data_IF_061103106813
#
_entry.id   IF_061103106813
#
_cell.length_a   1.000
_cell.length_b   1.000
_cell.length_c   1.000
_cell.angle_alpha   90.00
_cell.angle_beta   90.00
_cell.angle_gamma   90.00
#
_symmetry.space_group_name_H-M   'P 1'
#
loop_
_entity.id
_entity.type
_entity.pdbx_description
1 polymer ?
#
# COMPACT_ATOMS: atom_id res chain seq x y z
N UNK A 1 -18.27 17.70 0.05
CA UNK A 1 -17.24 18.43 -0.70
C UNK A 1 -15.94 17.39 -0.81
N UNK A 2 -15.46 17.57 -0.63
CA UNK A 2 -13.93 16.27 -1.01
C UNK A 2 -14.20 15.31 -1.73
N UNK A 3 -15.56 14.29 -1.17
CA UNK A 3 -15.74 13.44 -2.67
C UNK A 3 -15.40 13.35 -4.03
N UNK A 4 -16.07 14.91 -3.92
CA UNK A 4 -16.28 15.62 -5.73
C UNK A 4 -15.47 15.68 -6.07
N UNK A 5 -14.61 16.28 -5.29
CA UNK A 5 -12.74 16.45 -5.67
C UNK A 5 -12.23 14.93 -6.55
N UNK A 6 -11.91 14.28 -5.72
CA UNK A 6 -11.33 12.96 -5.39
C UNK A 6 -11.93 11.90 -6.91
N UNK A 7 -12.84 12.11 -6.83
CA UNK A 7 -13.88 11.27 -8.05
C UNK A 7 -13.31 12.71 -9.40
N UNK A 8 -13.22 13.74 -9.17
CA UNK A 8 -13.01 14.51 -10.80
C UNK A 8 -11.21 14.67 -10.50
N UNK A 9 -10.56 14.58 -9.93
CA UNK A 9 -9.35 14.50 -9.96
C UNK A 9 -8.80 12.86 -11.11
N UNK A 10 -9.16 11.60 -10.40
CA UNK A 10 -8.88 10.93 -10.74
C UNK A 10 -9.46 10.22 -12.67
N UNK A 11 -9.95 11.18 -12.95
CA UNK A 11 -10.29 11.33 -14.41
C UNK A 11 -9.18 11.68 -15.27
N UNK A 12 -8.36 12.73 -14.05
CA UNK A 12 -7.32 13.27 -15.17
C UNK A 12 -6.24 12.32 -14.90
N UNK A 13 -6.06 11.34 -14.43
CA UNK A 13 -4.91 10.27 -13.79
C UNK A 13 -5.12 9.01 -14.44
N UNK A 14 -3.89 8.67 -15.55
CA UNK A 14 -3.12 7.22 -16.35
C UNK A 14 -2.60 7.19 -15.42
N UNK A 15 -2.78 5.70 -14.98
CA UNK A 15 -1.69 4.82 -14.53
C UNK A 15 -0.27 4.25 -15.51
N UNK A 16 0.47 4.55 -15.12
CA UNK A 16 1.78 4.38 -16.06
C UNK A 16 2.50 3.22 -15.57
N UNK A 17 3.09 3.91 -14.52
CA UNK A 17 4.67 2.64 -14.24
C UNK A 17 3.88 2.27 -12.06
N UNK A 18 4.11 1.20 -11.81
CA UNK A 18 3.96 0.63 -10.63
C UNK A 18 5.30 -0.17 -10.25
N UNK A 19 5.75 0.77 -9.48
CA UNK A 19 7.41 0.34 -9.03
C UNK A 19 7.49 -0.26 -7.80
N UNK A 20 7.51 -1.84 -6.88
CA UNK A 20 8.11 -2.41 -5.67
C UNK A 20 9.75 -1.59 -5.25
N UNK A 21 9.67 -0.53 -4.12
CA UNK A 21 11.42 -0.23 -4.05
C UNK A 21 11.55 -1.40 -2.61
N UNK A 22 10.86 -1.66 -2.22
CA UNK A 22 11.35 -2.10 -0.57
C UNK A 22 10.16 -3.09 -0.47
N UNK A 23 10.25 -5.03 -0.15
CA UNK A 23 9.57 -5.47 0.48
C UNK A 23 10.34 -6.01 1.87
N UNK A 24 9.53 -6.24 2.69
CA UNK A 24 10.23 -6.73 3.91
C UNK A 24 9.34 -7.41 4.82
N UNK A 25 9.84 -8.48 5.09
CA UNK A 25 8.92 -10.06 5.73
C UNK A 25 9.76 -10.45 6.70
N UNK A 26 8.95 -10.29 8.19
CA UNK A 26 9.50 -10.34 9.09
C UNK A 26 8.77 -11.64 10.19
N UNK A 27 9.32 -12.77 10.20
CA UNK A 27 8.64 -13.44 11.70
C UNK A 27 9.17 -13.08 12.90
N UNK A 28 8.39 -13.05 13.97
CA UNK A 28 8.86 -12.52 15.71
C UNK A 28 9.63 -14.05 15.49
N UNK A 29 10.77 -13.58 16.12
CA UNK A 29 11.97 -14.90 16.53
C UNK A 29 11.67 -15.75 17.45
N UNK A 30 10.68 -15.54 18.27
CA UNK A 30 10.05 -16.19 19.70
C UNK A 30 9.14 -17.45 18.69
N UNK A 31 9.00 -17.08 17.61
CA UNK A 31 7.78 -18.44 16.69
C UNK A 31 8.97 -18.71 15.62
N UNK A 32 8.20 -20.47 15.79
CA UNK A 32 8.88 -20.96 14.73
C UNK A 32 7.60 -20.94 13.78
N UNK A 33 7.91 -21.40 12.29
CA UNK A 33 7.35 -21.46 11.73
C UNK A 33 6.36 -22.27 11.63
N UNK A 34 6.62 -23.12 11.84
CA UNK A 34 5.64 -24.57 12.08
C UNK A 34 4.50 -24.55 13.18
N UNK A 35 4.84 -23.75 14.13
CA UNK A 35 4.18 -23.42 14.73
C UNK A 35 2.78 -22.48 14.67
N UNK A 36 3.20 -21.47 13.81
CA UNK A 36 2.15 -21.11 12.76
C UNK A 36 1.30 -21.67 12.35
N UNK A 37 -0.22 -21.47 12.44
CA UNK A 37 -1.04 -22.03 12.25
C UNK A 37 -2.23 -20.70 11.67
N UNK A 38 -3.36 -20.71 11.33
CA UNK A 38 -4.46 -20.61 10.88
C UNK A 38 -5.05 -19.62 11.83
N UNK A 39 -5.65 -20.12 13.24
CA UNK A 39 -5.53 -19.14 14.43
C UNK A 39 -4.42 -17.87 14.56
N UNK A 40 -2.88 -18.35 14.37
CA UNK A 40 -2.46 -17.24 14.55
C UNK A 40 -2.88 -16.22 13.79
N UNK A 41 -3.34 -16.10 12.33
CA UNK A 41 -3.54 -15.04 11.57
C UNK A 41 -4.97 -14.56 11.62
N UNK A 42 -6.02 -15.08 12.26
CA UNK A 42 -6.87 -14.33 12.96
C UNK A 42 -6.61 -12.69 13.08
N UNK A 43 -6.20 -12.72 13.51
CA UNK A 43 -5.98 -10.77 14.24
C UNK A 43 -4.96 -9.83 12.95
N UNK A 44 -5.46 -10.26 12.27
CA UNK A 44 -4.50 -9.45 10.95
C UNK A 44 -5.17 -8.22 11.22
N UNK A 45 -4.23 -6.96 10.99
CA UNK A 45 -4.21 -5.25 10.57
C UNK A 45 -3.56 -5.30 9.34
N UNK A 46 -3.99 -4.64 8.62
CA UNK A 46 -3.85 -3.57 7.50
C UNK A 46 -3.27 -2.50 7.76
N UNK A 47 -2.47 -1.86 7.12
CA UNK A 47 -1.54 -0.59 6.94
C UNK A 47 -1.51 -0.17 5.83
N UNK A 48 -1.57 1.52 5.40
CA UNK A 48 -2.04 1.60 4.06
C UNK A 48 -1.49 3.18 4.59
N UNK A 49 -0.37 3.63 3.72
CA UNK A 49 0.53 5.23 3.57
C UNK A 49 0.96 5.75 2.55
N UNK A 50 0.33 6.61 1.82
CA UNK A 50 0.64 7.39 0.77
C UNK A 50 1.65 8.58 1.13
N UNK A 51 2.85 8.96 1.48
CA UNK A 51 3.64 9.88 1.72
C UNK A 51 3.82 10.84 1.82
N UNK A 52 3.50 11.61 -0.32
CA UNK A 52 3.42 12.21 -1.22
C UNK A 52 3.22 12.31 -2.22
N UNK A 53 2.98 13.11 -2.63
CA UNK A 53 2.71 13.60 -4.31
C UNK A 53 4.25 14.09 -4.45
N UNK A 54 4.67 13.86 -6.16
CA UNK A 54 5.77 14.90 -6.69
C UNK A 54 5.47 14.86 -8.08
N UNK A 55 4.77 16.14 -8.33
CA UNK A 55 5.16 16.46 -9.62
C UNK A 55 6.62 16.40 -10.52
N UNK A 56 6.55 15.75 -11.38
CA UNK A 56 7.65 15.71 -12.04
C UNK A 56 7.43 16.94 -13.13
N UNK A 57 8.85 17.92 -13.48
CA UNK A 57 9.11 18.72 -14.30
C UNK A 57 9.32 17.97 -15.60
N UNK A 58 8.50 18.43 -16.98
CA UNK A 58 8.48 17.79 -18.14
C UNK A 58 10.11 18.37 -18.70
N UNK A 59 10.73 17.96 -19.67
CA UNK A 59 11.76 18.09 -20.38
C UNK A 59 11.72 19.36 -21.10
N UNK A 60 11.87 20.57 -20.67
CA UNK A 60 11.48 22.15 -21.44
C UNK A 60 11.28 22.04 -23.20
N UNK A 61 12.34 20.99 -23.57
CA UNK A 61 12.61 20.72 -25.12
C UNK A 61 11.03 19.52 -25.69
N UNK A 62 10.24 19.02 -25.06
CA UNK A 62 8.96 18.43 -25.26
C UNK A 62 7.93 19.22 -25.14
N UNK A 63 7.26 19.79 -26.60
CA UNK A 63 6.33 20.46 -26.46
C UNK A 63 5.14 19.61 -26.43
N UNK A 64 5.09 18.43 -26.07
CA UNK A 64 3.67 17.50 -26.16
C UNK A 64 3.81 16.17 -25.32
N UNK A 65 4.76 16.51 -24.13
CA UNK A 65 4.62 15.59 -22.75
C UNK A 65 3.45 15.58 -21.90
N UNK A 66 3.43 14.93 -21.38
CA UNK A 66 2.10 14.72 -20.30
C UNK A 66 3.37 15.63 -19.11
N UNK A 67 2.13 15.81 -18.31
CA UNK A 67 2.42 15.74 -16.86
C UNK A 67 2.82 14.51 -16.32
N UNK A 68 3.45 14.35 -15.61
CA UNK A 68 4.43 12.79 -14.66
C UNK A 68 3.96 13.39 -13.23
N UNK A 69 3.36 12.36 -12.72
CA UNK A 69 3.17 12.60 -10.85
C UNK A 69 3.63 10.98 -10.46
N UNK A 70 4.68 11.57 -9.46
CA UNK A 70 4.74 10.01 -8.64
C UNK A 70 4.20 10.12 -7.10
N UNK A 71 3.54 8.96 -6.88
CA UNK A 71 3.13 9.17 -5.55
C UNK A 71 3.94 7.67 -4.88
N UNK A 72 4.04 7.86 -3.41
CA UNK A 72 5.09 7.34 -2.53
C UNK A 72 4.11 6.28 -1.58
N UNK A 73 3.80 5.00 -2.01
CA UNK A 73 2.50 4.13 -0.84
C UNK A 73 3.46 3.11 -0.49
N UNK A 74 3.10 3.05 1.05
CA UNK A 74 3.63 2.10 1.75
C UNK A 74 2.18 1.26 1.99
N UNK A 75 2.23 0.09 2.02
CA UNK A 75 1.17 -1.15 2.37
C UNK A 75 1.82 -2.32 3.24
N UNK A 76 1.27 -2.75 4.00
CA UNK A 76 1.55 -3.65 5.32
C UNK A 76 0.31 -4.51 5.79
N UNK A 77 0.52 -5.62 6.79
CA UNK A 77 0.04 -6.50 6.92
C UNK A 77 0.81 -6.91 8.03
N UNK A 78 0.07 -7.60 9.29
CA UNK A 78 0.55 -7.69 10.53
C UNK A 78 -0.56 -8.79 10.82
N UNK A 79 -0.04 -10.04 11.45
CA UNK A 79 -1.02 -10.50 12.46
C UNK A 79 -0.39 -10.14 13.76
N UNK A 80 -1.16 -10.64 15.08
CA UNK A 80 -1.22 -10.20 15.98
C UNK A 80 -1.75 -11.98 16.72
N UNK A 81 -1.06 -11.46 18.10
CA UNK A 81 -1.81 -12.49 18.68
C UNK A 81 -3.04 -11.38 19.27
N UNK A 82 -4.18 -12.18 20.44
CA UNK A 82 -5.28 -11.97 20.29
C UNK A 82 -5.31 -10.71 21.45
N UNK A 83 -3.90 -10.80 22.50
CA UNK A 83 -3.82 -10.01 23.71
C UNK A 83 -3.06 -8.66 22.74
N UNK A 84 -2.17 -8.44 21.67
CA UNK A 84 -2.10 -7.46 21.02
C UNK A 84 -3.25 -6.74 20.36
N UNK A 85 -3.83 -7.46 19.65
CA UNK A 85 -4.88 -7.04 18.96
C UNK A 85 -6.01 -6.04 19.58
N UNK A 86 -5.59 -6.11 20.73
CA UNK A 86 -6.94 -5.44 21.44
C UNK A 86 -5.91 -3.79 21.93
N UNK A 87 -4.82 -3.78 22.24
CA UNK A 87 -3.77 -2.47 22.36
C UNK A 87 -3.88 -2.05 21.21
N UNK A 88 -3.70 -0.50 21.24
CA UNK A 88 -3.17 0.52 20.57
C UNK A 88 -2.44 0.50 19.59
N UNK A 89 -2.80 0.64 18.31
CA UNK A 89 -1.58 0.32 17.08
C UNK A 89 -0.51 0.95 17.27
N UNK A 90 0.05 2.51 18.01
CA UNK A 90 1.30 2.56 18.17
C UNK A 90 1.79 1.90 19.42
N UNK A 91 1.32 1.26 20.60
CA UNK A 91 1.38 0.59 21.67
C UNK A 91 2.93 0.19 21.22
N UNK A 92 4.10 0.27 22.13
CA UNK A 92 5.51 -0.19 21.43
C UNK A 92 5.58 -1.31 22.22
N UNK A 93 4.34 -2.27 23.17
CA UNK A 93 4.22 -3.56 23.47
C UNK A 93 3.74 -4.54 22.64
N UNK A 94 3.52 -3.77 21.64
CA UNK A 94 2.58 -4.86 20.28
C UNK A 94 4.10 -5.62 19.74
N UNK A 95 3.83 -6.90 19.55
CA UNK A 95 4.96 -7.90 19.33
C UNK A 95 4.24 -8.39 18.08
N UNK A 96 4.25 -8.16 16.39
CA UNK A 96 3.57 -8.73 15.65
C UNK A 96 3.95 -10.28 15.26
N UNK A 97 3.40 -11.45 15.35
CA UNK A 97 3.58 -12.58 14.91
C UNK A 97 4.25 -12.88 13.56
N UNK A 98 3.93 -11.89 12.64
CA UNK A 98 4.45 -11.63 11.24
C UNK A 98 3.91 -10.55 10.34
N UNK A 99 4.87 -9.78 10.19
CA UNK A 99 4.47 -8.94 9.46
C UNK A 99 4.89 -8.78 8.23
N UNK A 100 4.54 -8.27 6.78
CA UNK A 100 4.71 -8.13 5.84
C UNK A 100 4.62 -6.35 5.00
N UNK A 101 5.81 -6.10 4.68
CA UNK A 101 5.42 -4.45 4.33
C UNK A 101 5.88 -4.01 3.15
N UNK A 102 5.70 -3.89 2.05
CA UNK A 102 5.77 -3.23 0.78
C UNK A 102 5.83 -1.42 0.65
N UNK A 103 7.13 -1.27 0.29
CA UNK A 103 7.01 0.13 -0.52
C UNK A 103 6.98 0.57 -1.99
N UNK A 104 6.27 0.97 -2.43
CA UNK A 104 5.67 1.30 -3.84
C UNK A 104 5.64 2.66 -4.48
N UNK A 105 6.23 3.10 -5.89
CA UNK A 105 6.19 4.13 -6.26
C UNK A 105 5.41 3.91 -7.59
N UNK A 106 4.12 4.65 -7.62
CA UNK A 106 3.04 4.50 -8.86
C UNK A 106 3.35 6.05 -9.40
N UNK A 107 3.28 5.83 -10.83
CA UNK A 107 3.62 6.85 -11.31
C UNK A 107 2.43 6.98 -12.17
N UNK A 108 2.20 8.13 -12.53
CA UNK A 108 0.97 8.83 -12.85
C UNK A 108 1.00 9.69 -14.30
N UNK A 109 0.25 9.76 -15.48
CA UNK A 109 0.50 10.52 -16.21
C UNK A 109 -0.89 10.85 -16.65
N UNK A 110 -0.42 12.84 -16.64
CA UNK A 110 -2.07 13.92 -17.16
C UNK A 110 -1.76 14.70 -18.04
N UNK A 111 -2.98 14.63 -19.22
CA UNK A 111 -2.76 16.13 -19.92
C UNK A 111 -3.32 16.96 -18.78
N UNK A 112 -3.12 17.46 -18.02
CA UNK A 112 -3.47 18.63 -17.32
C UNK A 112 -2.43 18.98 -15.98
N UNK A 113 -2.48 20.33 -15.81
CA UNK A 113 -1.61 20.15 -15.00
C UNK A 113 -2.92 19.78 -13.48
N UNK A 114 -2.76 19.16 -12.39
CA UNK A 114 -3.30 18.40 -11.68
C UNK A 114 -2.54 19.33 -9.97
N UNK A 115 -3.30 20.08 -9.37
CA UNK A 115 -2.97 20.56 -7.85
C UNK A 115 -2.82 19.79 -6.89
N UNK A 116 -2.08 20.42 -6.13
CA UNK A 116 -1.91 19.28 -4.78
C UNK A 116 -3.05 19.29 -3.73
N UNK A 117 -3.90 20.10 -3.60
CA UNK A 117 -5.12 19.40 -3.04
C UNK A 117 -5.92 18.35 -3.64
N UNK A 118 -6.28 18.13 -5.69
CA UNK A 118 -6.53 17.07 -5.91
C UNK A 118 -5.62 15.98 -6.24
N UNK A 119 -4.41 16.22 -6.01
CA UNK A 119 -3.44 14.91 -6.11
C UNK A 119 -3.44 14.63 -4.49
N UNK A 120 -3.73 14.93 -3.51
CA UNK A 120 -3.96 14.30 -2.13
C UNK A 120 -5.29 14.07 -1.86
N UNK A 121 -6.64 14.24 -2.74
CA UNK A 121 -7.42 13.92 -2.49
C UNK A 121 -7.56 12.49 -3.30
N UNK A 122 -7.03 12.45 -4.69
CA UNK A 122 -6.87 11.10 -5.42
C UNK A 122 -6.04 10.52 -4.24
N UNK A 123 -4.70 10.38 -3.78
CA UNK A 123 -4.36 9.90 -3.17
C UNK A 123 -4.77 9.09 -2.02
N UNK A 124 -5.72 9.35 -1.27
CA UNK A 124 -6.49 9.15 0.16
C UNK A 124 -6.83 7.71 0.09
N UNK A 125 -7.80 7.69 -1.71
CA UNK A 125 -8.52 6.04 -1.90
C UNK A 125 -8.26 6.04 -3.01
N UNK A 126 -7.91 6.65 -4.39
CA UNK A 126 -8.16 6.08 -6.03
C UNK A 126 -6.68 5.16 -5.84
N UNK A 127 -5.76 5.85 -5.41
CA UNK A 127 -4.05 5.15 -5.90
C UNK A 127 -3.86 3.67 -5.41
N UNK A 128 -4.63 3.36 -4.07
CA UNK A 128 -4.34 1.67 -3.37
C UNK A 128 -4.95 1.08 -4.38
N UNK A 129 -6.25 1.41 -5.04
CA UNK A 129 -7.12 0.72 -6.06
C UNK A 129 -5.87 -0.17 -7.11
N UNK A 130 -4.82 0.69 -7.73
CA UNK A 130 -3.91 -0.05 -8.78
C UNK A 130 -2.66 -0.71 -8.42
N UNK A 131 -2.45 -0.49 -6.78
CA UNK A 131 -1.03 -1.22 -6.06
C UNK A 131 -1.77 -2.37 -5.54
N UNK A 132 -3.37 -2.34 -4.91
CA UNK A 132 -3.73 -3.69 -4.23
C UNK A 132 -3.62 -4.99 -4.50
N UNK A 133 -3.79 -5.30 -6.36
CA UNK A 133 -3.24 -6.00 -6.98
C UNK A 133 -2.01 -6.96 -6.73
N UNK A 134 -0.74 -5.94 -6.79
CA UNK A 134 0.67 -6.67 -6.53
C UNK A 134 0.63 -6.97 -5.07
N UNK A 135 0.18 -6.07 -4.27
CA UNK A 135 0.10 -6.35 -2.59
C UNK A 135 0.07 -7.29 -2.10
N UNK A 136 -1.57 -8.02 -2.53
CA UNK A 136 -2.30 -9.36 -2.34
C UNK A 136 -1.15 -10.06 -2.72
N UNK A 137 -0.70 -10.36 -3.82
CA UNK A 137 0.29 -11.21 -4.46
C UNK A 137 1.42 -11.49 -3.62
N UNK A 138 1.93 -10.39 -3.75
CA UNK A 138 3.37 -10.06 -2.53
C UNK A 138 3.20 -10.93 -1.35
N UNK A 139 1.74 -10.39 -0.67
CA UNK A 139 1.29 -11.36 0.65
C UNK A 139 1.45 -12.93 0.60
N UNK A 140 0.30 -13.04 -0.33
CA UNK A 140 0.67 -14.55 -1.09
C UNK A 140 1.98 -15.60 -1.28
N UNK A 141 2.63 -14.82 -1.95
CA UNK A 141 4.37 -15.23 -2.52
C UNK A 141 5.22 -15.71 -0.96
N UNK A 142 4.75 -14.61 -0.38
CA UNK A 142 5.04 -14.24 0.93
C UNK A 142 4.93 -15.72 2.12
N UNK A 143 3.74 -15.57 2.07
CA UNK A 143 3.20 -16.63 2.84
C UNK A 143 3.59 -18.37 2.51
N UNK A 144 3.58 -18.51 1.07
CA UNK A 144 4.08 -19.61 0.11
C UNK A 144 5.35 -19.86 0.61
N UNK A 145 6.51 -18.64 0.90
CA UNK A 145 7.71 -19.10 1.19
C UNK A 145 7.89 -19.23 2.24
N UNK A 146 7.30 -19.01 3.32
CA UNK A 146 7.16 -18.96 5.31
C UNK A 146 6.89 -20.58 5.08
N UNK A 147 5.95 -21.19 3.78
CA UNK A 147 5.32 -22.69 4.64
C UNK A 147 4.20 -22.43 5.34
N UNK A 148 3.50 -21.36 5.42
CA UNK A 148 2.28 -20.64 6.16
C UNK A 148 0.96 -20.32 5.40
N UNK A 149 -0.14 -20.67 6.17
CA UNK A 149 -1.58 -20.15 5.40
C UNK A 149 -1.18 -18.56 5.24
N UNK A 150 -2.04 -18.51 4.29
CA UNK A 150 -1.71 -17.19 3.56
C UNK A 150 -2.66 -16.04 4.75
N UNK A 151 -2.25 -14.97 4.77
CA UNK A 151 -3.12 -13.73 6.06
C UNK A 151 -4.16 -13.50 4.39
N UNK A 152 -5.48 -13.46 4.85
CA UNK A 152 -6.60 -12.80 4.14
C UNK A 152 -6.05 -11.63 3.89
N UNK A 153 -6.29 -11.23 2.42
CA UNK A 153 -5.98 -9.11 1.92
C UNK A 153 -7.76 -9.59 1.62
N UNK A 154 -8.62 -8.48 1.97
CA UNK A 154 -9.61 -8.85 1.38
C UNK A 154 -9.23 -7.85 0.10
N UNK A 155 -10.37 -7.92 -0.60
CA UNK A 155 -10.27 -6.68 -1.85
C UNK A 155 -11.05 -5.50 -1.40
N UNK A 156 -10.48 -4.57 -2.10
CA UNK A 156 -10.19 -3.27 -1.81
C UNK A 156 -11.35 -2.35 -2.66
N UNK A 157 -12.02 -1.88 -2.09
CA UNK A 157 -13.02 -0.91 -2.73
C UNK A 157 -13.01 0.59 -2.72
N UNK A 158 -13.48 1.29 -3.61
CA UNK A 158 -13.63 2.68 -3.92
C UNK A 158 -14.81 3.50 -3.69
#
# INVERSE_FOLDING_TARGET
>A
MMATKSTEAAKHFLIDQINMRNLMVRVNPDWELESIQDKHLEYTQLMMHCSHAQKLVPDEDASDNPCLYKFYVTLGIRSLTEVDSQKDADDESVSPILEIKADYVLQYQSHCDVDSEACEAFAEKHIYFHVWPYFREIVQSSCNRLGIDCMSVPPYRV
#
